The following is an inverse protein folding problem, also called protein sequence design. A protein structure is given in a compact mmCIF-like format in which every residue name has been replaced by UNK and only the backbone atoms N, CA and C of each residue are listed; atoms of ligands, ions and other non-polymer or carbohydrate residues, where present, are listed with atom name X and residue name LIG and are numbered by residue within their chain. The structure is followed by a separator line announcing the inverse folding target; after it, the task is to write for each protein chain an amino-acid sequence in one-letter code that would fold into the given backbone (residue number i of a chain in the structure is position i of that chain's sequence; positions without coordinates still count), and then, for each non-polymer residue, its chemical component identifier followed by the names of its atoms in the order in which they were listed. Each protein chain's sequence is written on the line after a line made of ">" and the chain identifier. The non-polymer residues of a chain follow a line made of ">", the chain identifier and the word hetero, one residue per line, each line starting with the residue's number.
data_IF_928228244523
#
_entry.id   IF_928228244523
#
_cell.length_a   1.000
_cell.length_b   1.000
_cell.length_c   1.000
_cell.angle_alpha   90.00
_cell.angle_beta   90.00
_cell.angle_gamma   90.00
#
_symmetry.space_group_name_H-M   'P 1'
#
loop_
_entity.id
_entity.type
_entity.pdbx_description
1 polymer ?
#
# COMPACT_ATOMS: atom_id res chain seq x y z
N UNK A 1 -3.26 10.89 16.55
CA UNK A 1 -4.68 9.75 16.23
C UNK A 1 -5.39 9.17 15.58
N UNK A 2 -6.54 10.43 15.31
CA UNK A 2 -7.74 9.69 14.60
C UNK A 2 -7.30 10.11 13.05
N UNK A 3 -6.72 10.82 12.81
CA UNK A 3 -7.03 11.24 11.19
C UNK A 3 -5.15 9.94 11.16
N UNK A 4 -4.44 10.24 11.99
CA UNK A 4 -2.91 8.71 11.79
C UNK A 4 -3.43 7.47 11.43
N UNK A 5 -5.26 7.32 12.32
CA UNK A 5 -5.43 5.84 12.29
C UNK A 5 -5.86 6.15 10.79
N UNK A 6 -6.62 6.86 10.17
CA UNK A 6 -7.67 6.76 9.24
C UNK A 6 -6.33 7.09 8.01
N UNK A 7 -5.18 8.01 7.65
CA UNK A 7 -4.10 7.74 6.72
C UNK A 7 -3.38 6.53 6.73
N UNK A 8 -2.98 6.06 7.79
CA UNK A 8 -2.15 5.10 8.19
C UNK A 8 -3.75 3.45 7.15
N UNK A 9 -4.59 3.47 7.74
CA UNK A 9 -5.42 2.30 7.24
C UNK A 9 -5.82 2.56 5.71
N UNK A 10 -5.92 4.00 4.65
CA UNK A 10 -6.02 4.34 3.82
C UNK A 10 -4.87 3.23 3.13
N UNK A 11 -3.50 3.96 3.46
CA UNK A 11 -2.19 3.54 3.06
C UNK A 11 -1.32 2.12 2.85
N UNK A 12 -1.97 1.74 4.37
CA UNK A 12 -2.02 0.13 4.06
C UNK A 12 -2.98 -0.50 3.32
N UNK A 13 -3.88 -0.20 3.08
CA UNK A 13 -4.87 -1.15 2.50
C UNK A 13 -4.29 -0.64 1.29
N UNK A 14 -3.93 0.45 0.22
CA UNK A 14 -3.64 0.30 -0.87
C UNK A 14 -2.39 -0.36 -1.42
N UNK A 15 -1.11 0.15 -0.29
CA UNK A 15 0.18 -0.36 -0.65
C UNK A 15 -0.33 -1.97 -0.51
N UNK A 16 -0.47 -2.89 0.51
CA UNK A 16 -0.42 -3.91 0.64
C UNK A 16 -1.84 -4.25 -0.85
N UNK A 17 -2.51 -4.02 -1.38
CA UNK A 17 -3.52 -4.17 -2.85
C UNK A 17 -2.32 -4.00 -3.51
N UNK A 18 -1.81 -2.79 -3.93
CA UNK A 18 -1.22 -2.74 -4.90
C UNK A 18 0.71 -4.22 -4.66
N UNK A 19 0.58 -3.91 -3.82
CA UNK A 19 1.88 -5.03 -3.71
C UNK A 19 1.46 -6.36 -4.05
N UNK A 20 0.55 -7.11 -3.90
CA UNK A 20 0.32 -8.13 -3.98
C UNK A 20 -0.01 -8.26 -5.11
N UNK A 21 -0.87 -7.31 -6.35
CA UNK A 21 -1.64 -7.75 -7.42
C UNK A 21 -0.28 -7.77 -7.99
N UNK A 22 0.73 -6.25 -8.09
CA UNK A 22 2.83 -6.77 -8.40
C UNK A 22 3.00 -7.90 -8.58
N UNK A 23 3.44 -8.13 -6.83
CA UNK A 23 3.99 -9.44 -6.79
C UNK A 23 3.22 -10.77 -7.72
N UNK A 24 2.35 -11.08 -7.51
CA UNK A 24 1.47 -12.24 -8.35
C UNK A 24 1.34 -11.90 -10.00
N UNK A 25 1.31 -10.79 -10.42
CA UNK A 25 1.77 -10.53 -11.96
C UNK A 25 3.02 -11.28 -12.43
N UNK A 26 4.65 -10.56 -11.24
CA UNK A 26 5.12 -10.86 -12.09
C UNK A 26 5.50 -12.50 -11.41
N UNK A 27 5.38 -13.36 -10.97
CA UNK A 27 5.10 -14.83 -10.32
C UNK A 27 4.00 -15.56 -11.44
N UNK A 28 3.58 -15.26 -11.89
CA UNK A 28 2.82 -15.58 -13.32
C UNK A 28 3.72 -15.46 -14.36
N UNK A 29 4.35 -14.03 -14.92
CA UNK A 29 5.47 -14.08 -15.99
C UNK A 29 6.87 -15.22 -15.80
N UNK A 30 7.61 -14.85 -14.87
CA UNK A 30 8.31 -16.49 -14.01
C UNK A 30 7.73 -17.66 -14.53
N UNK A 31 7.15 -17.81 -14.60
CA UNK A 31 6.26 -19.33 -14.62
C UNK A 31 6.59 -19.68 -15.80
N UNK A 32 5.76 -18.54 -16.48
CA UNK A 32 5.16 -18.58 -18.05
C UNK A 32 6.36 -18.32 -19.01
N UNK A 33 7.58 -17.71 -18.59
CA UNK A 33 9.02 -17.68 -18.73
C UNK A 33 9.69 -19.21 -18.64
N UNK A 34 9.67 -19.78 -18.30
CA UNK A 34 10.50 -20.69 -17.92
C UNK A 34 9.32 -22.81 -18.85
N UNK A 35 8.62 -21.72 -19.35
CA UNK A 35 7.76 -22.95 -19.74
C UNK A 35 8.21 -23.14 -21.53
N UNK A 36 8.88 -21.71 -22.15
CA UNK A 36 9.46 -21.73 -23.39
C UNK A 36 10.46 -22.29 -24.00
N UNK A 37 11.61 -22.57 -22.96
CA UNK A 37 12.91 -23.08 -23.04
C UNK A 37 12.27 -25.23 -23.03
N UNK A 38 13.02 -25.50 -24.43
CA UNK A 38 12.52 -27.48 -24.57
C UNK A 38 13.54 -27.68 -23.46
N UNK A 39 12.61 -28.59 -22.42
CA UNK A 39 12.85 -30.26 -22.17
C UNK A 39 11.69 -30.59 -21.17
N UNK A 40 10.78 -31.60 -21.43
CA UNK A 40 9.87 -32.23 -20.47
C UNK A 40 10.92 -32.84 -19.31
N UNK A 41 11.18 -32.13 -18.19
CA UNK A 41 11.65 -33.13 -17.21
C UNK A 41 11.75 -32.49 -16.12
N UNK A 42 10.86 -32.35 -15.03
CA UNK A 42 11.27 -31.67 -14.13
C UNK A 42 10.75 -30.49 -13.93
N UNK A 43 9.23 -30.02 -14.06
CA UNK A 43 8.51 -28.89 -13.82
C UNK A 43 8.63 -28.66 -12.17
N UNK A 44 9.74 -28.20 -11.91
CA UNK A 44 9.58 -27.50 -10.46
C UNK A 44 8.69 -26.58 -10.56
N UNK A 45 7.44 -26.73 -10.32
CA UNK A 45 6.72 -25.78 -9.77
C UNK A 45 7.15 -24.39 -8.70
N UNK A 46 7.22 -23.45 -8.71
CA UNK A 46 7.43 -22.83 -8.11
C UNK A 46 7.64 -23.51 -6.46
N UNK A 47 9.16 -22.97 -6.66
CA UNK A 47 9.69 -24.25 -5.15
C UNK A 47 8.53 -24.10 -4.05
N UNK A 48 8.12 -24.54 -3.30
CA UNK A 48 7.27 -24.31 -1.97
C UNK A 48 8.13 -23.18 -0.95
N UNK A 49 9.23 -22.94 -0.89
CA UNK A 49 9.85 -22.58 -0.56
C UNK A 49 10.03 -20.53 -0.96
N UNK A 50 9.93 -20.51 -2.19
CA UNK A 50 9.34 -19.07 -2.97
C UNK A 50 8.24 -18.57 -2.66
N UNK A 51 7.16 -20.11 -2.14
CA UNK A 51 5.71 -19.44 -1.59
C UNK A 51 5.87 -19.00 -0.26
N UNK A 52 6.86 -19.73 0.68
CA UNK A 52 7.28 -19.12 1.68
C UNK A 52 7.85 -18.14 2.22
N UNK A 53 9.18 -17.60 1.32
CA UNK A 53 8.99 -16.54 1.16
C UNK A 53 7.96 -15.33 0.56
N UNK A 54 7.50 -15.51 -0.28
CA UNK A 54 6.33 -14.69 -0.72
C UNK A 54 5.71 -14.15 1.01
N UNK A 55 5.17 -15.40 1.59
CA UNK A 55 4.26 -15.38 3.01
C UNK A 55 5.61 -14.10 3.76
N UNK A 56 6.75 -14.60 3.78
CA UNK A 56 7.85 -13.51 4.70
C UNK A 56 7.74 -12.61 4.33
N UNK A 57 7.55 -12.03 3.08
CA UNK A 57 7.52 -10.90 2.48
C UNK A 57 6.32 -10.03 3.18
N UNK A 58 5.17 -10.40 3.50
CA UNK A 58 3.97 -9.88 3.96
C UNK A 58 4.27 -9.81 5.59
N UNK A 59 5.41 -10.67 5.75
CA UNK A 59 5.48 -10.36 7.66
C UNK A 59 6.43 -9.49 7.51
N UNK A 60 7.46 -8.84 6.55
CA UNK A 60 8.29 -8.18 6.74
C UNK A 60 7.75 -6.28 7.00
N UNK A 61 6.02 -6.07 6.56
CA UNK A 61 5.49 -5.03 6.70
C UNK A 61 5.10 -4.91 8.01
N UNK A 62 4.97 -5.75 8.40
CA UNK A 62 4.51 -6.23 10.28
C UNK A 62 5.26 -6.09 11.22
N UNK A 63 6.65 -6.53 10.68
CA UNK A 63 7.57 -6.65 11.91
C UNK A 63 8.66 -5.78 11.42
N UNK A 64 8.55 -5.36 10.41
CA UNK A 64 9.94 -3.97 10.14
C UNK A 64 9.34 -2.76 10.02
N UNK A 65 8.50 -2.77 8.86
CA UNK A 65 8.04 -1.43 8.59
C UNK A 65 6.80 -0.66 9.13
N UNK A 66 6.10 -1.53 9.78
CA UNK A 66 4.99 -0.86 10.31
C UNK A 66 4.99 0.12 11.54
N UNK A 67 6.04 -0.11 12.12
CA UNK A 67 6.18 0.99 13.92
C UNK A 67 6.78 2.33 13.35
N UNK A 68 7.90 2.20 12.32
CA UNK A 68 8.07 3.32 11.60
C UNK A 68 7.18 3.96 10.62
N UNK A 69 6.41 2.86 10.08
CA UNK A 69 5.25 3.61 9.03
C UNK A 69 4.42 4.61 10.02
N UNK A 70 4.12 3.74 11.19
CA UNK A 70 3.10 4.83 12.07
C UNK A 70 3.75 6.25 12.49
N UNK A 71 4.97 5.76 12.88
CA UNK A 71 5.47 7.06 13.60
C UNK A 71 5.58 7.87 12.68
N UNK A 72 6.05 7.98 11.54
CA UNK A 72 6.26 9.27 10.69
C UNK A 72 4.95 9.54 9.79
N UNK A 73 3.65 8.53 9.63
CA UNK A 73 1.99 9.29 9.85
C UNK A 73 2.03 10.27 10.85
N UNK A 74 2.25 9.57 12.06
CA UNK A 74 1.86 10.80 12.89
C UNK A 74 2.70 11.88 13.40
N UNK A 75 3.86 11.99 12.89
CA UNK A 75 4.79 13.04 12.32
C UNK A 75 4.03 14.01 11.63
N UNK A 76 4.06 13.61 10.33
CA UNK A 76 3.05 14.15 9.52
C UNK A 76 1.74 14.63 9.86
N UNK A 77 1.27 13.95 10.43
CA UNK A 77 -0.41 14.59 10.75
C UNK A 77 -0.19 15.41 11.77
N UNK A 78 0.98 15.11 12.85
CA UNK A 78 0.85 16.45 13.79
C UNK A 78 1.49 17.99 13.52
N UNK A 79 2.09 17.85 12.09
CA UNK A 79 2.42 19.33 11.28
C UNK A 79 2.09 19.66 10.73
N UNK A 80 0.64 18.37 9.75
CA UNK A 80 -0.49 19.47 9.22
C UNK A 80 -1.66 19.50 9.74
N UNK A 81 -2.07 19.16 11.13
CA UNK A 81 -2.93 19.53 12.04
C UNK A 81 -2.65 20.38 13.21
N UNK A 82 -0.96 20.91 13.29
CA UNK A 82 -0.54 21.96 14.19
C UNK A 82 -1.49 23.26 13.40
N UNK A 83 -1.83 23.82 14.70
CA UNK A 83 -2.68 24.92 15.10
C UNK A 83 -3.87 24.93 14.53
N UNK A 84 -4.62 23.34 14.79
CA UNK A 84 -5.80 23.49 14.68
C UNK A 84 -6.43 23.02 16.10
N UNK A 85 -7.31 24.07 16.60
CA UNK A 85 -8.20 23.53 17.68
C UNK A 85 -9.39 22.55 17.28
N UNK A 86 -9.65 21.96 18.33
CA UNK A 86 -11.23 21.17 18.59
C UNK A 86 -12.38 21.77 18.26
N UNK A 87 -12.37 22.99 18.42
CA UNK A 87 -13.40 23.76 18.50
C UNK A 87 -13.72 24.00 17.07
N UNK A 88 -12.90 24.31 15.73
CA UNK A 88 -12.87 25.05 14.69
C UNK A 88 -13.57 23.99 13.97
N UNK A 89 -14.38 24.69 13.08
CA UNK A 89 -15.37 24.25 11.88
C UNK A 89 -14.82 23.37 11.04
N UNK A 90 -14.68 22.35 10.76
CA UNK A 90 -14.54 21.49 9.52
C UNK A 90 -15.45 21.27 8.67
N UNK A 91 -15.67 21.70 7.14
CA UNK A 91 -16.68 21.39 6.14
C UNK A 91 -16.07 20.04 5.44
N UNK A 92 -16.81 19.11 4.60
CA UNK A 92 -16.46 18.59 3.50
C UNK A 92 -14.79 19.02 3.08
N UNK A 93 -14.73 19.79 2.73
CA UNK A 93 -14.18 20.63 1.57
C UNK A 93 -12.65 20.48 2.33
N UNK A 94 -12.53 20.96 3.89
CA UNK A 94 -11.60 21.12 4.65
C UNK A 94 -11.13 19.72 4.95
N UNK A 95 -11.96 19.29 5.22
CA UNK A 95 -11.82 17.39 5.58
C UNK A 95 -11.00 16.82 4.46
N UNK A 96 -11.61 17.10 3.32
CA UNK A 96 -11.11 16.52 1.87
C UNK A 96 -9.16 17.08 1.57
N UNK A 97 -9.09 18.04 1.61
CA UNK A 97 -7.91 18.97 2.11
C UNK A 97 -7.09 18.70 2.90
N UNK A 98 -7.51 18.18 3.88
CA UNK A 98 -6.45 18.12 5.03
C UNK A 98 -5.95 16.48 5.02
N UNK A 99 -7.14 15.62 4.19
CA UNK A 99 -6.48 14.45 4.11
C UNK A 99 -5.36 14.19 3.25
N UNK A 100 -5.79 15.07 1.74
CA UNK A 100 -4.82 14.98 0.78
C UNK A 100 -3.55 15.75 1.38
N UNK A 101 -3.82 16.69 1.70
CA UNK A 101 -2.60 17.27 2.39
C UNK A 101 -1.33 16.68 2.90
N UNK A 102 -2.46 15.80 3.78
CA UNK A 102 -1.50 14.13 4.60
C UNK A 102 -0.49 13.90 4.18
N UNK A 103 -1.34 12.87 2.65
CA UNK A 103 -0.92 11.79 1.78
C UNK A 103 -0.05 12.51 1.12
N UNK A 104 -0.21 13.83 0.63
CA UNK A 104 0.87 14.55 -0.38
C UNK A 104 2.35 14.71 0.67
N UNK A 105 2.17 15.21 1.90
CA UNK A 105 3.36 15.23 3.00
C UNK A 105 3.84 14.30 2.82
N UNK A 106 3.20 12.97 3.31
CA UNK A 106 3.71 11.85 3.49
C UNK A 106 4.20 11.31 2.38
N UNK A 107 4.05 11.19 1.24
CA UNK A 107 4.29 10.75 -0.05
C UNK A 107 5.72 11.56 -0.43
N UNK A 108 5.77 12.73 -0.15
CA UNK A 108 7.02 13.32 -0.26
C UNK A 108 7.77 13.66 0.92
N UNK A 109 7.76 13.01 2.31
CA UNK A 109 8.65 12.88 3.07
C UNK A 109 10.18 12.31 2.18
N UNK A 110 11.01 12.96 2.64
CA UNK A 110 12.51 12.36 2.47
C UNK A 110 12.96 12.16 1.20
N UNK A 111 13.73 10.90 0.79
CA UNK A 111 13.68 11.03 -1.09
C UNK A 111 12.50 9.99 -1.52
N UNK A 112 12.59 10.66 -3.29
CA UNK A 112 11.25 10.22 -3.67
C UNK A 112 11.12 8.27 -3.82
N UNK A 113 9.86 7.90 -3.15
CA UNK A 113 9.43 6.64 -3.33
C UNK A 113 9.90 6.27 -1.90
N UNK A 114 10.82 6.52 -0.69
CA UNK A 114 10.75 6.12 0.74
C UNK A 114 10.13 5.06 1.82
N UNK A 115 8.53 5.69 0.98
CA UNK A 115 7.52 4.76 1.56
C UNK A 115 7.60 3.47 1.28
N UNK A 116 8.13 2.85 0.17
CA UNK A 116 8.40 1.70 -0.08
C UNK A 116 9.43 1.04 0.46
N UNK A 117 10.16 1.53 1.62
CA UNK A 117 11.35 0.98 2.29
C UNK A 117 10.21 0.75 3.43
N UNK A 118 9.22 1.08 3.71
CA UNK A 118 8.46 0.11 4.84
C UNK A 118 7.70 -1.11 4.37
N UNK A 119 7.55 -1.32 2.93
CA UNK A 119 6.58 -2.64 2.40
C UNK A 119 7.37 -3.19 2.20
N UNK A 120 9.10 -3.12 1.68
CA UNK A 120 9.69 -3.97 1.00
C UNK A 120 11.10 -3.94 1.86
N UNK A 121 12.26 -4.92 1.88
CA UNK A 121 13.53 -4.71 2.31
C UNK A 121 14.36 -3.66 1.43
N UNK A 122 15.27 -3.50 1.47
CA UNK A 122 16.63 -2.86 0.39
C UNK A 122 16.65 -3.57 0.13
N UNK A 123 17.41 -3.29 -1.50
CA UNK A 123 17.83 -3.94 -2.37
C UNK A 123 19.50 -4.99 -1.93
N UNK A 124 20.08 -4.52 -0.71
CA UNK A 124 20.73 -4.57 -0.70
C UNK A 124 21.59 -6.21 -0.18
N UNK A 125 20.89 -7.33 -0.84
CA UNK A 125 21.12 -9.07 -0.19
C UNK A 125 21.48 -9.20 1.03
N UNK A 126 20.77 -9.06 2.12
CA UNK A 126 20.47 -9.98 3.35
C UNK A 126 19.33 -9.83 3.77
N UNK A 127 18.63 -11.02 3.39
CA UNK A 127 17.17 -11.72 3.72
C UNK A 127 17.77 -12.78 4.81
N UNK A 128 18.68 -12.56 5.73
CA UNK A 128 18.93 -12.93 7.21
C UNK A 128 18.21 -14.30 7.52
N UNK A 129 17.26 -14.93 7.17
CA UNK A 129 15.97 -15.44 7.69
C UNK A 129 16.96 -16.08 8.85
N UNK A 130 15.74 -16.02 9.78
CA UNK A 130 16.09 -16.35 11.62
C UNK A 130 16.88 -17.96 11.67
N UNK A 131 18.03 -17.81 11.73
CA UNK A 131 18.97 -19.30 11.85
C UNK A 131 18.67 -19.92 12.87
N UNK A 132 18.32 -21.25 11.82
CA UNK A 132 18.61 -22.26 12.81
C UNK A 132 19.44 -23.20 12.20
N UNK A 133 20.43 -23.27 13.15
CA UNK A 133 21.64 -24.22 13.35
C UNK A 133 21.71 -25.44 12.20
N UNK A 134 23.11 -24.81 11.92
CA UNK A 134 24.30 -26.10 11.38
C UNK A 134 25.17 -26.04 10.37
N UNK A 135 26.76 -25.39 10.75
CA UNK A 135 27.97 -25.96 9.73
C UNK A 135 28.12 -26.04 8.20
N UNK A 136 28.86 -25.29 7.85
CA UNK A 136 30.10 -25.36 6.90
C UNK A 136 29.92 -25.04 5.17
N UNK A 137 30.44 -24.52 5.43
CA UNK A 137 31.33 -24.18 3.25
C UNK A 137 30.72 -23.05 2.83
N UNK A 138 31.38 -22.33 2.33
CA UNK A 138 31.47 -21.58 1.06
C UNK A 138 30.45 -22.04 -0.04
N UNK A 139 29.37 -21.73 0.28
CA UNK A 139 28.97 -21.23 -1.44
C UNK A 139 27.87 -19.56 -0.99
N UNK A 140 28.31 -18.72 -2.06
CA UNK A 140 27.70 -17.84 -2.43
C UNK A 140 26.28 -18.12 -2.69
N UNK A 141 25.51 -17.57 -1.70
CA UNK A 141 24.23 -17.65 -2.18
C UNK A 141 23.87 -16.75 -3.48
N UNK A 142 23.34 -18.07 -4.61
CA UNK A 142 23.11 -17.89 -6.13
C UNK A 142 21.21 -16.87 -5.46
N UNK A 143 21.67 -15.76 -5.92
CA UNK A 143 20.34 -14.94 -5.81
C UNK A 143 19.12 -16.25 -6.18
N UNK A 144 18.04 -15.57 -5.08
CA UNK A 144 17.11 -16.97 -5.74
C UNK A 144 16.35 -16.43 -6.68
N UNK A 145 15.28 -16.91 -6.99
CA UNK A 145 14.40 -16.37 -8.23
C UNK A 145 13.27 -15.13 -7.55
N UNK A 146 12.77 -15.40 -6.09
CA UNK A 146 11.85 -14.33 -5.10
C UNK A 146 12.72 -13.28 -5.58
N UNK A 147 14.63 -13.39 -4.97
CA UNK A 147 15.24 -12.14 -4.68
C UNK A 147 15.26 -10.89 -5.91
N UNK A 148 14.85 -11.76 -7.28
CA UNK A 148 14.77 -11.13 -8.23
C UNK A 148 13.42 -10.85 -8.79
N UNK A 149 12.34 -11.47 -8.29
CA UNK A 149 10.81 -11.01 -8.24
C UNK A 149 10.92 -9.24 -7.31
N UNK A 150 11.16 -9.50 -5.89
CA UNK A 150 11.17 -8.10 -5.46
C UNK A 150 12.01 -7.25 -5.73
N UNK A 151 12.93 -7.28 -6.48
CA UNK A 151 13.91 -5.92 -7.13
C UNK A 151 13.25 -5.79 -8.03
N UNK A 152 12.53 -6.59 -9.18
CA UNK A 152 11.45 -5.97 -9.97
C UNK A 152 10.22 -5.70 -9.72
N UNK A 153 9.60 -5.88 -8.38
CA UNK A 153 8.24 -5.33 -7.78
C UNK A 153 9.16 -3.60 -7.24
N UNK A 154 10.39 -4.10 -6.39
CA UNK A 154 10.29 -2.45 -6.24
C UNK A 154 10.66 -1.43 -7.42
N UNK A 155 11.58 -2.15 -8.65
CA UNK A 155 11.16 -1.08 -9.52
C UNK A 155 10.01 -0.86 -10.54
N UNK A 156 9.04 -1.84 -10.18
CA UNK A 156 7.43 -1.29 -10.55
C UNK A 156 7.14 -0.53 -9.62
N UNK A 157 7.30 -0.68 -8.37
CA UNK A 157 6.62 0.44 -7.44
C UNK A 157 7.20 2.07 -7.32
N UNK A 158 8.66 2.11 -7.80
CA UNK A 158 9.10 2.85 -7.98
C UNK A 158 9.16 3.84 -9.16
N UNK A 159 8.51 3.60 -10.34
CA UNK A 159 8.23 3.47 -11.66
C UNK A 159 7.69 5.28 -11.20
N UNK A 160 7.50 6.02 -12.20
CA UNK A 160 6.86 7.37 -12.78
C UNK A 160 5.39 6.68 -12.79
N UNK A 161 5.13 5.49 -13.17
CA UNK A 161 3.89 5.26 -13.79
C UNK A 161 3.09 5.09 -12.57
N UNK A 162 3.32 3.91 -11.82
CA UNK A 162 2.97 3.66 -10.57
C UNK A 162 2.93 4.45 -9.69
N UNK A 163 3.69 5.64 -9.40
CA UNK A 163 3.58 6.78 -9.01
C UNK A 163 2.03 7.51 -9.03
N UNK A 164 2.16 7.91 -10.37
CA UNK A 164 0.76 8.10 -11.25
C UNK A 164 -0.92 7.46 -10.49
N UNK A 165 -0.55 6.27 -10.98
CA UNK A 165 -1.20 5.25 -10.84
C UNK A 165 -2.18 5.39 -8.47
N UNK A 166 -0.73 5.74 -8.09
CA UNK A 166 -1.34 5.74 -6.71
C UNK A 166 -1.47 6.68 -6.46
N UNK A 167 -1.15 7.90 -6.88
CA UNK A 167 -1.90 9.17 -6.74
C UNK A 167 -3.50 9.22 -6.84
N UNK A 168 -3.57 9.05 -8.19
CA UNK A 168 -4.94 8.55 -8.90
C UNK A 168 -6.11 7.72 -8.30
N UNK A 169 -5.27 6.56 -7.12
CA UNK A 169 -6.38 5.94 -6.84
C UNK A 169 -6.37 6.66 -4.68
N UNK A 170 -5.32 7.17 -4.64
CA UNK A 170 -5.66 7.70 -3.27
C UNK A 170 -6.57 8.59 -2.91
N UNK A 171 -6.56 9.84 -4.59
CA UNK A 171 -7.26 10.65 -4.52
C UNK A 171 -9.16 10.21 -4.28
N UNK A 172 -9.51 9.06 -5.77
CA UNK A 172 -10.19 8.41 -5.40
C UNK A 172 -11.04 7.90 -4.30
N UNK A 173 -9.82 7.36 -3.87
CA UNK A 173 -10.30 6.73 -2.21
C UNK A 173 -10.70 7.46 -1.22
N UNK A 174 -9.83 9.15 -1.37
CA UNK A 174 -10.98 10.76 -0.29
C UNK A 174 -11.89 10.87 -0.78
N UNK A 175 -12.18 10.65 -2.01
CA UNK A 175 -13.68 11.29 -2.75
C UNK A 175 -14.76 10.53 -1.89
N UNK A 176 -14.46 8.87 -2.21
CA UNK A 176 -15.62 8.51 -1.61
C UNK A 176 -15.37 7.91 0.13
N UNK A 177 -14.35 8.27 0.79
CA UNK A 177 -14.16 8.29 1.79
C UNK A 177 -15.04 9.74 2.87
N UNK A 178 -15.29 10.88 1.90
CA UNK A 178 -15.62 12.00 1.95
C UNK A 178 -17.34 12.15 1.97
N UNK A 179 -17.83 11.22 0.76
CA UNK A 179 -18.99 10.95 0.20
C UNK A 179 -19.63 9.89 1.05
N UNK A 180 -19.12 8.39 1.66
CA UNK A 180 -19.44 7.70 3.08
C UNK A 180 -19.20 8.76 4.05
N UNK A 181 -18.21 9.80 4.60
CA UNK A 181 -18.55 10.45 5.66
C UNK A 181 -20.05 11.34 5.84
N UNK A 182 -20.17 12.15 4.05
CA UNK A 182 -21.40 12.96 4.23
C UNK A 182 -22.58 11.72 4.33
N UNK A 183 -22.81 10.63 3.70
CA UNK A 183 -23.91 9.58 4.09
C UNK A 183 -23.84 9.63 5.07
N UNK A 184 -23.00 9.07 6.37
CA UNK A 184 -23.25 9.12 7.80
C UNK A 184 -23.60 10.02 8.48
N UNK A 185 -23.30 11.60 8.19
CA UNK A 185 -23.22 12.15 8.68
C UNK A 185 -25.02 13.13 8.96
N UNK A 186 -25.52 12.88 7.37
CA UNK A 186 -26.95 12.83 6.86
C UNK A 186 -27.74 11.99 7.97
N UNK A 187 -27.32 10.68 7.97
CA UNK A 187 -28.52 9.87 8.50
C UNK A 187 -28.43 10.02 10.28
N UNK A 188 -27.66 10.76 10.87
CA UNK A 188 -27.72 11.16 11.83
C UNK A 188 -27.95 12.75 12.73
N UNK A 189 -28.58 13.58 11.14
CA UNK A 189 -29.22 14.36 11.12
C UNK A 189 -27.58 15.86 11.93
N UNK A 190 -26.64 15.67 11.58
CA UNK A 190 -25.43 16.61 11.54
C UNK A 190 -24.87 16.86 10.22
N UNK A 191 -24.88 18.12 9.35
CA UNK A 191 -24.52 17.90 8.40
C UNK A 191 -22.91 18.28 8.07
N UNK A 192 -21.95 17.56 7.12
CA UNK A 192 -20.81 18.38 7.40
C UNK A 192 -20.68 19.16 6.38
N UNK A 193 -21.63 19.63 5.68
CA UNK A 193 -21.51 20.71 4.30
C UNK A 193 -21.78 22.14 5.41
N UNK A 194 -23.28 22.18 6.55
CA UNK A 194 -22.52 23.04 7.19
C UNK A 194 -21.43 23.20 8.19
N UNK A 195 -20.33 22.96 8.46
CA UNK A 195 -19.61 22.65 9.05
C UNK A 195 -19.79 21.58 10.43
N UNK A 196 -18.71 20.86 10.74
CA UNK A 196 -18.88 20.22 12.07
C UNK A 196 -17.88 20.64 12.92
N UNK A 197 -17.38 20.65 14.21
CA UNK A 197 -16.51 20.58 14.78
C UNK A 197 -15.43 19.85 14.85
N UNK A 198 -14.07 19.84 14.63
CA UNK A 198 -12.93 19.31 14.62
C UNK A 198 -13.26 17.59 15.96
N UNK A 199 -13.34 18.03 17.08
CA UNK A 199 -13.64 17.01 17.72
C UNK A 199 -14.73 15.72 17.65
N UNK A 200 -15.39 16.67 17.02
CA UNK A 200 -17.02 15.76 16.57
C UNK A 200 -16.49 15.07 15.14
N UNK A 201 -15.97 15.32 14.13
CA UNK A 201 -15.09 14.68 12.97
C UNK A 201 -13.99 13.47 13.46
N UNK A 202 -13.29 14.07 14.15
CA UNK A 202 -12.10 12.86 14.65
C UNK A 202 -13.03 11.56 15.46
N UNK A 203 -13.97 11.80 15.96
CA UNK A 203 -15.00 10.60 16.60
C UNK A 203 -15.28 10.09 15.44
N UNK A 204 -15.89 10.64 14.15
CA UNK A 204 -16.37 10.08 12.87
C UNK A 204 -15.59 9.38 11.91
N UNK A 205 -14.43 9.95 11.81
CA UNK A 205 -13.78 9.43 11.35
C UNK A 205 -12.88 7.09 11.82
N UNK A 206 -12.83 7.80 13.14
CA UNK A 206 -12.58 7.05 14.25
C UNK A 206 -13.26 5.47 13.87
N UNK A 207 -14.85 6.16 13.56
CA UNK A 207 -15.83 5.34 12.95
C UNK A 207 -15.83 4.70 11.55
N UNK A 208 -14.84 5.24 11.00
CA UNK A 208 -14.98 5.06 9.65
C UNK A 208 -13.70 3.67 9.33
N UNK A 209 -12.24 3.60 10.24
CA UNK A 209 -11.59 2.94 10.52
C UNK A 209 -11.76 1.40 9.98
N UNK A 210 -12.73 0.67 10.79
CA UNK A 210 -12.86 -0.32 10.86
C UNK A 210 -13.24 -1.21 9.43
N UNK A 211 -14.40 -0.06 8.66
CA UNK A 211 -14.60 -0.23 7.60
C UNK A 211 -13.49 -0.37 6.00
N UNK A 212 -12.75 0.83 6.12
CA UNK A 212 -11.36 0.44 5.86
C UNK A 212 -10.02 -0.59 5.63
N UNK A 213 -10.66 -1.33 6.87
CA UNK A 213 -9.69 -2.45 7.13
C UNK A 213 -10.10 -3.77 7.40
N UNK A 214 -11.84 -4.22 6.57
CA UNK A 214 -12.46 -5.02 5.97
C UNK A 214 -11.27 -6.12 4.87
N UNK A 215 -11.58 -6.67 4.96
CA UNK A 215 -11.24 -7.84 3.77
C UNK A 215 -10.86 -6.95 2.31
N UNK A 216 -10.35 -7.41 1.65
CA UNK A 216 -10.24 -6.47 0.62
C UNK A 216 -11.72 -6.96 -0.60
N UNK A 217 -11.80 -8.63 -0.76
CA UNK A 217 -13.24 -9.01 -1.08
C UNK A 217 -14.48 -8.04 -1.35
N UNK A 218 -14.31 -7.48 0.59
CA UNK A 218 -15.78 -6.55 0.62
C UNK A 218 -15.91 -5.35 1.18
N UNK A 219 -13.92 -4.88 0.63
CA UNK A 219 -13.76 -3.37 0.71
C UNK A 219 -13.95 -2.53 -0.30
N UNK A 220 -14.95 -1.76 -0.11
CA UNK A 220 -15.90 -1.14 -1.14
C UNK A 220 -14.98 0.02 -1.82
N UNK A 221 -13.92 0.47 -1.26
CA UNK A 221 -12.77 1.44 -1.82
C UNK A 221 -11.82 0.87 -2.69
N UNK A 222 -11.83 -0.58 -2.15
CA UNK A 222 -10.85 -1.36 -3.19
C UNK A 222 -11.73 -1.46 -4.63
N UNK A 223 -13.05 -1.77 -4.63
CA UNK A 223 -14.27 -1.96 -5.59
C UNK A 223 -14.14 -0.49 -6.58
N UNK A 224 -14.13 0.22 -5.87
CA UNK A 224 -14.33 1.67 -6.62
C UNK A 224 -12.92 1.74 -7.30
N UNK A 225 -11.69 1.55 -7.08
CA UNK A 225 -9.89 1.64 -7.43
C UNK A 225 -10.21 0.51 -8.54
N UNK A 226 -10.63 -0.41 -8.50
CA UNK A 226 -10.61 -1.27 -9.62
C UNK A 226 -11.32 -0.97 -10.80
N UNK A 227 -12.15 -0.42 -10.55
CA UNK A 227 -13.39 0.35 -11.27
C UNK A 227 -12.83 1.83 -12.10
N UNK A 228 -11.40 2.11 -11.67
CA UNK A 228 -11.18 3.09 -12.31
C UNK A 228 -10.09 2.85 -13.81
N UNK A 229 -10.37 3.50 -15.11
CA UNK A 229 -10.09 3.29 -16.17
C UNK A 229 -8.70 2.99 -15.85
N UNK A 230 -7.61 3.46 -15.19
CA UNK A 230 -6.35 4.34 -15.36
C UNK A 230 -5.29 2.88 -14.71
N UNK A 231 -6.37 2.33 -13.30
CA UNK A 231 -5.84 1.27 -12.72
C UNK A 231 -5.94 0.42 -13.20
N UNK A 232 -7.13 -0.31 -14.28
CA UNK A 232 -7.13 -1.22 -14.92
C UNK A 232 -6.47 -1.51 -15.77
N UNK A 233 -6.50 -0.37 -16.75
CA UNK A 233 -5.08 -0.09 -17.93
C UNK A 233 -3.78 -0.51 -17.29
N UNK A 234 -3.51 0.02 -16.19
CA UNK A 234 -2.11 -0.15 -15.81
C UNK A 234 -1.94 -1.73 -15.47
N UNK A 235 -2.79 -2.64 -14.73
CA UNK A 235 -2.83 -3.72 -14.56
C UNK A 235 -2.79 -4.72 -15.54
N UNK A 236 -3.64 -4.21 -16.14
CA UNK A 236 -3.89 -5.10 -17.97
C UNK A 236 -2.52 -4.88 -18.55
N UNK A 237 -1.48 -3.83 -18.59
CA UNK A 237 -0.78 -3.82 -18.96
C UNK A 237 0.65 -4.79 -18.42
N UNK A 238 0.52 -4.57 -16.84
CA UNK A 238 1.20 -5.26 -16.18
C UNK A 238 1.34 -6.68 -16.53
N UNK A 239 0.57 -6.88 -16.53
CA UNK A 239 -0.13 -8.68 -16.83
C UNK A 239 0.00 -8.99 -18.13
N UNK A 240 -0.16 -8.25 -19.41
CA UNK A 240 0.13 -7.92 -20.88
C UNK A 240 1.84 -7.65 -20.87
N UNK A 241 2.52 -7.64 -20.33
CA UNK A 241 4.28 -7.93 -20.39
C UNK A 241 4.43 -6.69 -20.86
N UNK A 242 4.78 -5.46 -20.72
CA UNK A 242 5.65 -4.59 -21.30
C UNK A 242 6.04 -3.08 -20.00
N UNK A 243 6.67 -3.41 -18.96
CA UNK A 243 7.29 -2.88 -17.88
C UNK A 243 8.90 -3.39 -17.49
N UNK A 244 9.40 -3.34 -18.70
CA UNK A 244 11.15 -3.19 -18.73
C UNK A 244 11.34 -2.82 -19.94
N UNK A 245 11.51 -1.97 -20.38
CA UNK A 245 12.61 -1.44 -21.70
C UNK A 245 13.75 -1.25 -20.74
#
# INVERSE_FOLDING_TARGET
>A
MCYSALTLSLFLLFSLYFVENILFSLCLHSTSSNTNEEEQENVDLIDRDDQQNFLAGADFLANNGLLALISNIQAVVTEVIEGKKLIDLFNTTSFHETVMQILDKFMSVGSLHQWIDYLMPEDSGHYKLGTSSSIDDTVLPNSTNFDQLMVEARTVLSSAEFGKIMGISLKVAVDALVEDMEAQCQSTGASLTSGMPLAKLLSRVMQMVPSLLREASQNQFIKIIRTVPEVELFFTLLYANNLVD
#
